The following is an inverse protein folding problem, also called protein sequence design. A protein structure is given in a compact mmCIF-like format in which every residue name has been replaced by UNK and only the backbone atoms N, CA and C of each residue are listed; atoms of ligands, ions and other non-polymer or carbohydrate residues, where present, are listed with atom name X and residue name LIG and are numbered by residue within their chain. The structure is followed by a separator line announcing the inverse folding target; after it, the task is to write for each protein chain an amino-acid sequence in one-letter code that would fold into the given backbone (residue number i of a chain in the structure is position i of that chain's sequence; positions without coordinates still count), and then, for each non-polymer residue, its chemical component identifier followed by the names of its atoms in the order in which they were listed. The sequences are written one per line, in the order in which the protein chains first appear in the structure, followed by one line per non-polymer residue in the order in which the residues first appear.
data_IF_300574150148
#
_entry.id   IF_300574150148
#
_cell.length_a   1.000
_cell.length_b   1.000
_cell.length_c   1.000
_cell.angle_alpha   90.00
_cell.angle_beta   90.00
_cell.angle_gamma   90.00
#
_symmetry.space_group_name_H-M   'P 1'
#
loop_
_entity.id
_entity.type
_entity.pdbx_description
1 polymer ?
#
# COMPACT_ATOMS: atom_id res chain seq x y z
N UNK A 1 26.82 -7.39 -7.87
CA UNK A 1 25.69 -7.06 -8.81
C UNK A 1 24.53 -7.20 -8.07
N UNK A 2 24.20 -5.87 -7.40
CA UNK A 2 22.87 -5.58 -6.28
C UNK A 2 21.57 -5.91 -7.76
N UNK A 3 20.53 -6.92 -6.85
CA UNK A 3 19.58 -7.09 -7.68
C UNK A 3 18.93 -6.01 -7.48
N UNK A 4 18.27 -5.37 -8.59
CA UNK A 4 17.69 -4.21 -8.77
C UNK A 4 16.36 -4.42 -7.95
N UNK A 5 16.16 -3.74 -7.17
CA UNK A 5 14.88 -4.39 -5.85
C UNK A 5 13.34 -4.03 -6.92
N UNK A 6 12.69 -4.60 -6.99
CA UNK A 6 11.27 -5.17 -7.73
C UNK A 6 10.27 -3.71 -7.19
N UNK A 7 9.87 -2.58 -8.27
CA UNK A 7 8.66 -1.65 -7.78
C UNK A 7 7.44 -2.27 -8.11
N UNK A 8 6.61 -2.28 -7.18
CA UNK A 8 5.60 -2.37 -7.47
C UNK A 8 3.99 -1.36 -7.14
N UNK A 9 3.60 -0.03 -8.26
CA UNK A 9 2.90 0.52 -8.13
C UNK A 9 1.06 -0.41 -7.91
N UNK A 10 0.63 -0.08 -7.25
CA UNK A 10 -1.19 -0.94 -6.70
C UNK A 10 -2.01 0.42 -6.55
N UNK A 11 -2.95 0.46 -6.96
CA UNK A 11 -4.10 1.31 -7.05
C UNK A 11 -5.25 0.52 -5.64
N UNK A 12 -5.08 1.28 -4.68
CA UNK A 12 -5.43 1.19 -3.61
C UNK A 12 -7.07 1.02 -3.41
N UNK A 13 -7.77 1.57 -4.24
CA UNK A 13 -9.18 1.75 -3.93
C UNK A 13 -9.72 0.29 -5.09
N UNK A 14 -9.00 0.54 -6.27
CA UNK A 14 -9.24 -1.06 -6.94
C UNK A 14 -8.73 -2.45 -6.02
N UNK A 15 -8.12 -2.32 -5.54
CA UNK A 15 -7.71 -3.01 -4.41
C UNK A 15 -8.69 -3.71 -3.55
N UNK A 16 -8.96 -2.46 -2.71
CA UNK A 16 -9.92 -2.35 -1.86
C UNK A 16 -11.67 -3.91 -2.37
N UNK A 17 -11.82 -2.48 -3.48
CA UNK A 17 -12.79 -3.48 -4.00
C UNK A 17 -13.10 -4.10 -4.65
N UNK A 18 -12.03 -5.20 -4.65
CA UNK A 18 -11.78 -6.97 -5.89
C UNK A 18 -11.66 -7.73 -4.79
N UNK A 19 -10.84 -7.62 -3.29
CA UNK A 19 -10.75 -8.38 -2.12
C UNK A 19 -11.78 -8.11 -1.39
N UNK A 20 -12.26 -9.51 -0.99
CA UNK A 20 -12.68 -9.53 0.22
C UNK A 20 -12.62 -9.52 1.52
N UNK A 21 -10.90 -9.31 1.47
CA UNK A 21 -10.19 -9.24 2.89
C UNK A 21 -10.54 -8.22 3.59
N UNK A 22 -10.90 -7.00 2.45
CA UNK A 22 -11.04 -5.60 3.18
C UNK A 22 -12.38 -4.92 3.32
N UNK A 23 -13.16 -6.13 2.75
CA UNK A 23 -14.48 -5.56 2.62
C UNK A 23 -15.23 -6.31 3.96
N UNK A 24 -15.41 -6.67 4.74
CA UNK A 24 -15.76 -6.98 5.88
C UNK A 24 -16.89 -6.05 6.50
N UNK A 25 -18.47 -6.52 6.44
CA UNK A 25 -19.72 -5.88 6.59
C UNK A 25 -19.39 -4.97 7.86
N UNK A 26 -20.05 -3.54 7.38
CA UNK A 26 -19.17 -2.63 8.55
C UNK A 26 -18.06 -2.07 8.50
N UNK A 27 -17.26 -2.52 7.65
CA UNK A 27 -15.84 -2.18 7.81
C UNK A 27 -15.49 -0.33 6.82
N UNK A 28 -15.27 0.77 7.03
CA UNK A 28 -15.12 1.59 6.80
C UNK A 28 -14.10 2.07 5.35
N UNK A 29 -14.39 2.67 4.88
CA UNK A 29 -13.28 2.78 3.62
C UNK A 29 -12.30 3.18 4.27
N UNK A 30 -11.62 3.85 5.57
CA UNK A 30 -10.82 4.40 6.16
C UNK A 30 -10.01 2.81 7.32
N UNK A 31 -10.89 2.23 7.76
CA UNK A 31 -10.41 0.90 7.80
C UNK A 31 -9.71 0.05 6.85
N UNK A 32 -10.45 0.03 6.08
CA UNK A 32 -10.35 -1.02 4.91
C UNK A 32 -8.66 -0.47 4.16
N UNK A 33 -8.53 1.20 3.84
CA UNK A 33 -7.31 1.47 3.30
C UNK A 33 -6.29 1.54 4.51
N UNK A 34 -6.65 1.45 5.68
CA UNK A 34 -5.22 1.32 6.81
C UNK A 34 -4.79 -0.51 6.75
N UNK A 35 -5.68 -1.30 6.62
CA UNK A 35 -5.71 -2.83 6.76
C UNK A 35 -4.99 -3.02 5.54
N UNK A 36 -5.27 -2.76 4.27
CA UNK A 36 -4.74 -2.53 3.40
C UNK A 36 -2.81 -2.07 2.80
N UNK A 37 -2.84 -0.84 3.84
CA UNK A 37 -1.26 -0.24 3.93
C UNK A 37 -0.60 -1.47 4.76
N UNK A 38 -1.36 -2.24 6.34
CA UNK A 38 -0.69 -3.01 6.83
C UNK A 38 -0.19 -4.16 6.54
N UNK A 39 -1.33 -4.48 5.71
CA UNK A 39 -0.59 -6.12 4.63
C UNK A 39 0.47 -5.71 3.39
N UNK A 40 0.49 -4.28 2.61
CA UNK A 40 1.79 -4.03 2.16
C UNK A 40 2.89 -3.85 2.57
N UNK A 41 3.04 -3.19 3.68
CA UNK A 41 4.18 -3.41 4.66
C UNK A 41 4.80 -4.24 4.66
N UNK A 42 3.75 -4.90 5.58
CA UNK A 42 4.35 -6.51 5.73
C UNK A 42 5.16 -7.62 4.46
N UNK A 43 4.16 -7.02 3.37
CA UNK A 43 4.61 -8.02 2.11
C UNK A 43 5.56 -7.42 1.45
N UNK A 44 5.87 -5.64 1.66
CA UNK A 44 7.36 -5.08 1.53
C UNK A 44 8.43 -5.34 1.98
N UNK A 45 8.69 -5.60 2.93
CA UNK A 45 9.64 -6.60 4.24
C UNK A 45 9.89 -7.73 4.13
N UNK A 46 8.66 -8.50 3.57
CA UNK A 46 9.29 -10.25 3.16
C UNK A 46 9.73 -10.46 2.37
N UNK A 47 8.83 -9.84 1.07
CA UNK A 47 9.42 -9.62 -0.54
C UNK A 47 10.50 -8.96 -0.61
N UNK A 48 11.31 -7.98 -0.04
CA UNK A 48 12.16 -7.55 -0.47
C UNK A 48 11.81 -6.59 -1.38
N UNK A 49 10.28 -6.22 -1.54
CA UNK A 49 9.87 -5.29 -2.82
C UNK A 49 9.50 -3.83 -2.61
N UNK A 50 10.25 -3.03 -3.25
CA UNK A 50 9.11 -1.38 -3.11
C UNK A 50 8.00 -1.51 -3.75
N UNK A 51 7.12 -1.15 -2.41
CA UNK A 51 5.34 -0.47 -3.08
C UNK A 51 4.90 0.78 -2.54
N UNK A 52 4.64 0.98 -3.65
CA UNK A 52 3.09 2.61 -4.04
C UNK A 52 2.32 2.25 -3.99
N UNK A 53 1.47 2.85 -3.21
CA UNK A 53 -0.12 2.88 -3.01
C UNK A 53 -0.58 4.41 -3.25
N UNK A 54 -1.89 4.16 -4.43
CA UNK A 54 -2.19 5.29 -4.84
C UNK A 54 -3.53 5.29 -4.31
N UNK A 55 -4.21 6.58 -4.42
CA UNK A 55 -5.85 5.97 -3.97
C UNK A 55 -6.51 7.69 -4.70
N UNK A 56 -7.18 7.15 -5.88
CA UNK A 56 -8.10 7.97 -6.50
C UNK A 56 -8.55 9.42 -5.78
N UNK A 57 -9.05 10.45 -6.22
CA UNK A 57 -9.05 11.71 -4.86
C UNK A 57 -8.39 11.73 -3.62
N UNK A 58 -6.89 11.70 -3.40
CA UNK A 58 -6.33 11.98 -2.43
C UNK A 58 -5.38 13.09 -4.13
N UNK A 59 -4.96 14.52 -3.55
CA UNK A 59 -4.57 15.08 -4.28
C UNK A 59 -3.20 14.56 -3.88
N UNK A 60 -2.56 14.24 -5.05
CA UNK A 60 -1.17 13.93 -5.55
C UNK A 60 -0.24 14.49 -4.29
N UNK A 61 -0.03 15.57 -3.78
CA UNK A 61 0.82 16.18 -2.90
C UNK A 61 0.91 15.46 -1.56
N UNK A 62 0.71 14.31 -1.01
CA UNK A 62 0.56 13.61 -0.29
C UNK A 62 1.28 12.03 -0.46
N UNK A 63 1.99 11.47 -1.64
CA UNK A 63 2.32 10.54 -1.32
C UNK A 63 2.36 10.19 0.04
N UNK A 64 1.29 9.21 0.93
CA UNK A 64 1.57 8.63 2.25
C UNK A 64 2.83 8.02 1.83
N UNK A 65 3.66 7.91 2.32
CA UNK A 65 5.26 7.34 1.95
C UNK A 65 4.97 6.43 3.39
N UNK A 66 4.76 5.44 3.21
CA UNK A 66 5.54 4.25 3.78
C UNK A 66 6.73 4.54 3.98
N UNK A 67 6.87 5.45 5.37
CA UNK A 67 7.90 5.39 5.94
C UNK A 67 9.20 4.99 4.83
N UNK A 68 9.98 6.58 4.51
CA UNK A 68 11.17 6.44 4.07
C UNK A 68 12.06 6.14 5.33
N UNK A 69 12.56 4.66 5.35
CA UNK A 69 13.68 4.21 5.84
C UNK A 69 14.62 4.50 5.07
N UNK A 70 14.97 5.74 4.41
CA UNK A 70 16.80 6.23 4.13
C UNK A 70 16.78 6.74 5.59
N UNK A 71 17.74 6.18 6.31
CA UNK A 71 18.92 6.52 7.01
C UNK A 71 19.88 7.35 5.97
N UNK A 72 19.75 8.49 6.39
CA UNK A 72 20.06 9.65 6.34
C UNK A 72 19.70 11.21 6.75
#
# INVERSE_FOLDING_TARGET
MAARREHLLVDGYNLIKSSQLFQAPGTSLAKARLALQHTLDAHSRRADVRITLYYDGDNLDHPSTGRHGAIA
#
